data_IF_885130520333
#
_entry.id   IF_885130520333
#
_cell.length_a   1.000
_cell.length_b   1.000
_cell.length_c   1.000
_cell.angle_alpha   90.00
_cell.angle_beta   90.00
_cell.angle_gamma   90.00
#
_symmetry.space_group_name_H-M   'P 1'
#
loop_
_entity.id
_entity.type
_entity.pdbx_description
1 polymer ?
#
# COMPACT_ATOMS: atom_id res chain seq x y z
N UNK A 1 -7.34 4.52 6.60
CA UNK A 1 -8.66 4.58 6.24
C UNK A 1 -9.52 3.97 8.08
N UNK A 2 -10.57 4.09 8.39
CA UNK A 2 -11.20 3.22 9.69
C UNK A 2 -11.68 2.12 8.78
N UNK A 3 -11.56 0.48 9.52
CA UNK A 3 -11.74 -0.43 9.12
C UNK A 3 -12.64 -1.18 9.91
N UNK A 4 -13.47 -1.36 9.97
CA UNK A 4 -14.66 -1.91 11.43
C UNK A 4 -15.33 -3.33 10.43
N UNK A 5 -15.02 -4.75 11.14
CA UNK A 5 -16.14 -5.63 10.77
C UNK A 5 -17.13 -5.82 12.25
N UNK A 6 -18.07 -5.96 11.59
CA UNK A 6 -19.24 -6.78 12.72
C UNK A 6 -19.78 -8.36 12.34
N UNK A 7 -19.73 -9.46 12.75
CA UNK A 7 -19.47 -10.54 12.48
C UNK A 7 -20.69 -11.69 13.33
N UNK A 8 -21.61 -11.18 13.46
CA UNK A 8 -22.15 -11.97 14.67
C UNK A 8 -22.81 -13.51 14.65
N UNK A 9 -22.71 -14.24 14.26
CA UNK A 9 -22.63 -15.04 14.01
C UNK A 9 -21.55 -15.98 13.67
N UNK A 10 -20.28 -15.47 13.93
CA UNK A 10 -18.63 -15.87 13.59
C UNK A 10 -18.71 -16.67 15.18
N UNK A 11 -18.76 -17.97 15.39
CA UNK A 11 -18.14 -18.49 16.24
C UNK A 11 -17.13 -18.26 17.09
N UNK A 12 -16.91 -17.93 18.23
CA UNK A 12 -15.80 -17.44 19.33
C UNK A 12 -14.56 -16.62 18.80
N UNK A 13 -15.06 -15.91 18.05
CA UNK A 13 -14.50 -14.28 17.68
C UNK A 13 -14.87 -12.99 18.90
N UNK A 14 -13.96 -13.05 19.70
CA UNK A 14 -14.19 -12.17 21.06
C UNK A 14 -14.20 -10.46 20.04
N UNK A 15 -14.65 -9.26 20.52
CA UNK A 15 -14.34 -8.10 19.77
C UNK A 15 -13.00 -8.04 20.46
N UNK A 16 -12.59 -6.97 19.74
CA UNK A 16 -10.56 -6.52 19.81
C UNK A 16 -10.41 -5.86 18.56
N UNK A 17 -9.55 -4.53 19.47
CA UNK A 17 -8.93 -3.77 18.36
C UNK A 17 -7.49 -4.61 18.05
N UNK A 18 -7.05 -4.11 16.64
CA UNK A 18 -5.66 -4.71 16.08
C UNK A 18 -4.47 -3.31 15.61
N UNK A 19 -3.63 -3.42 15.61
CA UNK A 19 -3.00 -2.32 15.14
C UNK A 19 -2.11 -3.25 14.05
N UNK A 20 -2.91 -4.41 13.44
CA UNK A 20 -2.22 -4.63 12.08
C UNK A 20 -2.36 -4.44 11.20
N UNK A 21 -1.89 -3.45 10.07
CA UNK A 21 -1.58 -2.89 8.62
C UNK A 21 -2.61 -3.86 7.97
N UNK A 22 -3.37 -3.63 7.14
CA UNK A 22 -4.61 -3.84 6.18
C UNK A 22 -4.77 -2.79 5.01
N UNK A 23 -4.94 -3.47 3.72
CA UNK A 23 -4.71 -2.86 2.96
C UNK A 23 -6.39 -3.60 1.99
N UNK A 24 -6.61 -2.15 1.42
CA UNK A 24 -7.90 -2.66 0.59
C UNK A 24 -8.52 -4.03 -0.24
N UNK A 25 -7.07 -4.34 -0.84
CA UNK A 25 -6.99 -5.78 -1.53
C UNK A 25 -7.27 -6.81 -0.14
N UNK A 26 -7.11 -7.11 0.77
CA UNK A 26 -6.56 -7.70 1.81
C UNK A 26 -8.35 -8.27 1.75
N UNK A 27 -9.40 -7.03 1.77
CA UNK A 27 -10.68 -7.10 1.85
C UNK A 27 -11.08 -8.45 1.69
N UNK A 28 -10.97 -8.64 0.28
CA UNK A 28 -11.64 -9.65 -0.63
C UNK A 28 -10.99 -10.88 0.04
N UNK A 29 -10.27 -11.59 -0.13
CA UNK A 29 -9.64 -12.51 0.79
C UNK A 29 -9.98 -13.12 1.81
N UNK A 30 -9.81 -12.00 3.14
CA UNK A 30 -10.52 -11.76 4.42
C UNK A 30 -11.93 -11.74 4.58
N UNK A 31 -12.57 -11.50 3.47
CA UNK A 31 -14.30 -12.00 3.46
C UNK A 31 -14.57 -13.65 3.16
N UNK A 32 -13.35 -14.23 1.79
CA UNK A 32 -13.58 -15.29 1.75
C UNK A 32 -13.37 -16.57 2.84
N UNK A 33 -12.41 -16.14 3.48
CA UNK A 33 -11.52 -16.74 4.79
C UNK A 33 -12.72 -16.88 5.56
N UNK A 34 -13.19 -15.56 6.00
CA UNK A 34 -14.55 -15.12 7.03
C UNK A 34 -15.68 -16.47 6.47
N UNK A 35 -15.97 -16.47 5.17
CA UNK A 35 -17.68 -17.17 4.97
C UNK A 35 -16.78 -18.71 4.64
N UNK A 36 -15.74 -19.27 4.82
CA UNK A 36 -15.13 -20.72 4.41
C UNK A 36 -15.33 -20.97 3.04
N UNK A 37 -15.39 -20.06 1.93
CA UNK A 37 -14.88 -19.89 0.50
C UNK A 37 -13.30 -20.17 0.57
N UNK A 38 -13.32 -21.01 -0.42
CA UNK A 38 -11.72 -21.37 -1.27
C UNK A 38 -10.87 -19.91 -1.79
N UNK A 39 -9.59 -19.28 -1.29
CA UNK A 39 -9.55 -18.38 -2.12
C UNK A 39 -8.76 -18.46 -3.26
N UNK A 40 -8.68 -18.04 -4.24
CA UNK A 40 -8.18 -18.24 -5.35
C UNK A 40 -6.55 -18.21 -5.59
N UNK A 41 -6.28 -19.35 -6.19
CA UNK A 41 -4.51 -18.91 -6.16
C UNK A 41 -4.18 -17.64 -6.65
N UNK A 42 -4.49 -16.87 -7.82
CA UNK A 42 -4.48 -15.75 -8.37
C UNK A 42 -4.85 -14.68 -7.43
N UNK A 43 -5.33 -14.90 -6.33
CA UNK A 43 -4.91 -13.49 -5.34
C UNK A 43 -3.89 -13.39 -4.92
N UNK A 44 -3.43 -12.04 -4.55
CA UNK A 44 -1.76 -11.85 -4.29
C UNK A 44 -1.59 -11.20 -2.40
N UNK A 45 -3.23 -10.89 -2.36
CA UNK A 45 -3.56 -10.38 -1.18
C UNK A 45 -3.34 -11.00 0.31
N UNK A 46 -3.35 -10.71 1.21
CA UNK A 46 -3.34 -11.47 2.52
C UNK A 46 -4.91 -11.59 3.12
N UNK A 47 -5.05 -13.30 3.79
CA UNK A 47 -6.24 -13.50 4.51
C UNK A 47 -5.97 -13.44 5.96
N UNK A 48 -6.69 -11.76 6.87
CA UNK A 48 -6.78 -12.01 7.88
C UNK A 48 -7.56 -12.83 8.64
N UNK A 49 -8.71 -13.49 7.85
CA UNK A 49 -9.93 -14.45 8.80
C UNK A 49 -9.35 -14.99 10.45
N UNK A 50 -8.36 -15.14 10.17
CA UNK A 50 -7.61 -15.85 11.57
C UNK A 50 -7.08 -15.23 12.47
N UNK A 51 -6.74 -14.18 12.30
CA UNK A 51 -6.23 -12.50 12.88
C UNK A 51 -6.95 -11.87 13.43
N UNK A 52 -8.75 -11.53 13.03
CA UNK A 52 -9.88 -11.54 12.85
C UNK A 52 -10.17 -12.25 14.40
N UNK A 53 -10.03 -13.46 14.17
CA UNK A 53 -9.95 -14.63 15.30
C UNK A 53 -9.18 -14.70 16.81
N UNK A 54 -8.33 -13.77 16.15
CA UNK A 54 -7.33 -13.69 17.46
C UNK A 54 -6.39 -14.42 17.72
N UNK A 55 -5.79 -15.34 16.37
CA UNK A 55 -4.53 -15.73 15.96
C UNK A 55 -3.67 -14.81 15.57
N UNK A 56 -2.25 -14.95 15.38
CA UNK A 56 -0.96 -14.25 15.13
C UNK A 56 -1.46 -13.45 13.79
N UNK A 57 -0.66 -12.20 13.83
CA UNK A 57 -0.82 -11.03 12.20
C UNK A 57 -0.27 -11.81 11.51
N UNK A 58 -0.53 -11.50 10.38
CA UNK A 58 0.14 -12.84 9.11
C UNK A 58 0.85 -11.79 7.99
N UNK A 59 0.66 -10.62 8.71
CA UNK A 59 1.24 -9.49 7.70
C UNK A 59 2.60 -8.72 8.35
N UNK A 60 3.33 -8.31 8.24
CA UNK A 60 4.06 -7.96 8.59
C UNK A 60 4.02 -6.00 9.08
N UNK A 61 4.38 -5.30 9.77
CA UNK A 61 4.98 -3.87 10.68
C UNK A 61 4.93 -2.79 9.13
N UNK A 62 4.05 -2.76 7.64
CA UNK A 62 4.39 -2.23 7.05
C UNK A 62 3.44 -2.00 5.88
N UNK A 63 2.70 -1.89 5.71
CA UNK A 63 1.48 -1.24 4.19
C UNK A 63 2.16 -0.39 3.17
N UNK A 64 2.31 -1.31 2.01
CA UNK A 64 2.33 -0.90 0.81
C UNK A 64 1.48 0.42 0.29
N UNK A 65 1.79 1.66 0.26
CA UNK A 65 1.67 2.66 -0.31
C UNK A 65 2.31 2.73 -2.42
N UNK A 66 0.98 2.77 -2.79
CA UNK A 66 1.25 2.19 -4.01
C UNK A 66 0.43 3.18 -5.11
N UNK A 67 1.45 4.25 -6.05
CA UNK A 67 0.45 4.78 -7.53
C UNK A 67 1.36 4.54 -8.79
N UNK A 68 0.53 3.22 -9.59
CA UNK A 68 1.54 3.00 -10.88
C UNK A 68 1.15 4.11 -12.00
N UNK A 69 0.36 4.82 -11.48
CA UNK A 69 0.49 6.11 -12.51
C UNK A 69 -0.30 7.58 -12.27
N UNK A 70 0.44 8.65 -12.34
CA UNK A 70 -0.29 9.93 -12.20
C UNK A 70 -1.52 10.02 -12.70
N UNK A 71 -3.13 10.22 -12.19
CA UNK A 71 -4.01 10.79 -13.19
C UNK A 71 -5.14 11.58 -12.76
N UNK A 72 -5.90 12.41 -13.24
CA UNK A 72 -6.84 12.94 -12.92
C UNK A 72 -5.66 14.39 -12.71
N UNK A 73 -6.39 15.28 -11.82
CA UNK A 73 -5.92 16.51 -11.30
C UNK A 73 -4.11 16.30 -10.74
N UNK A 74 -3.21 15.64 -11.10
CA UNK A 74 -2.47 15.44 -10.47
C UNK A 74 -1.17 14.84 -11.51
N UNK A 75 -1.27 15.81 -12.54
CA UNK A 75 -0.55 15.11 -14.07
C UNK A 75 0.66 15.57 -13.84
N UNK A 76 1.63 14.99 -14.77
CA UNK A 76 3.11 14.85 -14.93
C UNK A 76 3.27 16.30 -14.92
N UNK A 77 2.87 17.53 -15.32
CA UNK A 77 3.41 18.95 -15.97
C UNK A 77 3.18 19.49 -14.32
N UNK A 78 1.81 18.66 -13.59
CA UNK A 78 2.12 19.81 -12.00
C UNK A 78 2.71 18.82 -10.79
N UNK A 79 3.53 18.03 -11.60
CA UNK A 79 4.46 17.37 -10.48
C UNK A 79 3.81 15.79 -10.04
N UNK A 80 2.99 15.29 -10.90
CA UNK A 80 2.60 14.09 -11.14
C UNK A 80 3.49 12.95 -11.48
N UNK A 81 3.67 11.58 -10.68
CA UNK A 81 4.91 11.06 -11.08
C UNK A 81 4.21 9.48 -9.79
N UNK A 82 4.71 8.62 -11.06
CA UNK A 82 4.46 7.78 -10.21
C UNK A 82 5.37 6.88 -9.14
N UNK A 83 5.08 6.81 -7.90
CA UNK A 83 5.62 6.11 -6.50
C UNK A 83 5.10 5.14 -6.15
N UNK A 84 5.96 4.90 -4.94
CA UNK A 84 6.06 3.41 -4.47
C UNK A 84 6.43 3.96 -3.02
N UNK A 85 5.86 3.53 -1.97
CA UNK A 85 6.24 3.92 -0.24
C UNK A 85 5.74 2.87 0.47
N UNK A 86 6.45 2.99 1.61
CA UNK A 86 6.09 2.14 3.55
C UNK A 86 5.24 3.31 4.24
N UNK A 87 4.73 2.66 4.63
CA UNK A 87 3.76 3.10 5.99
C UNK A 87 4.45 2.29 6.81
N UNK A 88 4.92 2.27 7.95
CA UNK A 88 5.28 1.58 9.02
C UNK A 88 4.70 1.37 10.43
N UNK A 89 4.66 1.33 11.50
CA UNK A 89 3.77 2.05 12.06
C UNK A 89 4.64 3.43 13.28
N UNK A 90 5.97 3.35 12.43
CA UNK A 90 6.61 4.85 12.86
C UNK A 90 7.12 5.71 11.62
N UNK A 91 7.62 5.23 10.55
CA UNK A 91 7.73 5.71 9.47
C UNK A 91 6.67 5.92 7.76
N UNK A 92 6.82 6.72 7.56
CA UNK A 92 5.94 6.88 5.90
C UNK A 92 7.50 6.94 5.00
N UNK A 93 7.67 5.84 4.15
CA UNK A 93 8.80 6.46 3.04
C UNK A 93 8.30 6.29 1.79
N UNK A 94 8.68 7.28 0.65
CA UNK A 94 8.04 6.91 -0.36
C UNK A 94 9.22 7.77 -1.56
N UNK A 95 9.61 6.70 -2.74
CA UNK A 95 10.54 6.85 -3.75
C UNK A 95 9.83 7.00 -4.97
N UNK A 96 9.80 7.53 -6.20
CA UNK A 96 9.97 7.59 -7.31
C UNK A 96 11.01 6.81 -8.18
N UNK A 97 10.73 6.66 -9.79
CA UNK A 97 11.52 5.98 -10.17
C UNK A 97 13.22 6.28 -10.32
N UNK A 98 13.16 7.50 -9.76
CA UNK A 98 14.90 8.09 -9.82
C UNK A 98 15.64 7.98 -8.61
N UNK A 99 14.78 8.10 -7.11
CA UNK A 99 15.30 8.40 -5.87
C UNK A 99 14.35 8.37 -5.12
N UNK A 100 14.30 8.35 -3.95
CA UNK A 100 14.06 8.40 -2.63
C UNK A 100 13.37 9.95 -2.67
N UNK A 101 11.87 10.13 -2.07
CA UNK A 101 11.49 11.31 -2.28
C UNK A 101 10.41 11.54 -0.72
N UNK A 102 10.51 10.92 -0.15
CA UNK A 102 10.09 11.47 1.06
C UNK A 102 10.22 10.35 1.92
N UNK A 103 10.39 11.22 3.59
CA UNK A 103 10.75 10.56 4.60
C UNK A 103 10.16 11.00 6.01
N UNK A 104 9.22 10.72 6.66
CA UNK A 104 8.38 11.29 7.40
C UNK A 104 8.44 10.39 8.80
N UNK A 105 9.04 10.75 9.95
CA UNK A 105 8.72 10.07 11.79
C UNK A 105 7.38 10.38 12.29
N UNK A 106 6.63 9.65 11.86
CA UNK A 106 4.71 9.84 12.11
C UNK A 106 5.04 9.72 13.84
N UNK A 107 5.75 9.43 14.42
CA UNK A 107 5.54 9.72 16.17
C UNK A 107 6.22 11.13 16.51
N UNK A 108 7.10 11.30 15.84
CA UNK A 108 7.67 13.05 15.92
C UNK A 108 7.17 13.87 15.50
N UNK A 109 6.86 13.97 13.95
CA UNK A 109 5.86 14.37 13.36
C UNK A 109 4.58 13.89 12.73
N UNK A 110 3.46 13.45 12.99
CA UNK A 110 2.06 12.88 13.28
C UNK A 110 1.34 13.35 11.74
N UNK A 111 1.87 14.72 11.13
CA UNK A 111 1.61 15.94 10.32
C UNK A 111 2.16 15.31 9.17
N UNK A 112 3.26 14.99 9.26
CA UNK A 112 4.42 14.61 7.95
C UNK A 112 4.70 16.22 7.41
N UNK A 113 5.23 17.12 8.38
CA UNK A 113 5.27 18.39 7.64
C UNK A 113 6.83 18.25 7.35
N UNK A 114 7.75 17.81 7.68
CA UNK A 114 9.18 17.65 7.85
C UNK A 114 9.81 16.94 6.96
N UNK A 115 10.34 16.59 5.90
CA UNK A 115 10.81 15.96 4.91
C UNK A 115 12.04 15.44 5.28
N UNK A 116 12.29 14.47 6.10
CA UNK A 116 13.71 13.67 6.20
C UNK A 116 14.48 13.19 5.35
N UNK A 117 14.09 13.72 4.30
CA UNK A 117 14.98 12.33 3.07
C UNK A 117 15.90 12.92 3.10
N UNK A 118 16.76 13.95 3.32
CA UNK A 118 17.52 14.85 2.46
C UNK A 118 18.17 14.57 4.24
N UNK A 119 18.40 13.88 5.14
CA UNK A 119 19.03 14.39 6.61
C UNK A 119 20.34 13.20 6.80
N UNK A 120 21.00 13.78 6.86
CA UNK A 120 21.97 12.64 6.89
C UNK A 120 22.27 11.79 8.40
N UNK A 121 21.60 12.28 9.33
CA UNK A 121 21.32 11.13 10.57
C UNK A 121 19.77 10.12 10.32
N UNK A 122 19.82 10.08 9.32
CA UNK A 122 18.32 9.58 9.02
C UNK A 122 19.01 8.43 7.77
N UNK A 123 20.23 8.37 6.96
CA UNK A 123 20.78 7.68 6.20
C UNK A 123 20.65 5.98 6.33
N UNK A 124 20.88 5.50 7.70
CA UNK A 124 20.80 4.06 7.71
C UNK A 124 18.79 3.37 7.89
N UNK A 125 18.05 4.51 8.27
CA UNK A 125 16.87 4.14 8.09
C UNK A 125 16.40 4.38 6.75
N UNK A 126 16.63 5.19 5.90
CA UNK A 126 15.88 5.55 4.72
C UNK A 126 16.40 4.41 3.63
N UNK A 127 18.02 3.78 4.12
CA UNK A 127 18.30 2.67 3.44
C UNK A 127 17.50 1.00 3.78
N UNK A 128 17.34 0.93 5.40
CA UNK A 128 16.51 -0.31 5.78
C UNK A 128 15.04 -0.25 4.83
N UNK A 129 14.13 1.26 4.79
CA UNK A 129 13.08 1.23 4.00
C UNK A 129 13.13 0.69 2.63
N UNK A 130 14.40 0.98 2.35
CA UNK A 130 14.26 1.33 0.69
C UNK A 130 14.23 -0.29 -0.01
N UNK A 131 15.65 -0.98 1.08
CA UNK A 131 15.45 -2.66 1.05
C UNK A 131 14.02 -3.27 0.99
N UNK A 132 13.26 -2.47 2.44
CA UNK A 132 11.91 -2.98 2.86
C UNK A 132 11.44 -2.77 1.54
N UNK A 133 10.86 -1.79 0.83
CA UNK A 133 10.08 -1.69 -0.07
C UNK A 133 10.52 -2.28 -1.56
N UNK A 134 11.34 -2.71 -1.74
CA UNK A 134 12.04 -3.59 -2.80
C UNK A 134 11.43 -4.83 -2.55
N UNK A 135 11.65 -5.74 -1.75
CA UNK A 135 11.25 -7.13 -1.01
C UNK A 135 9.63 -6.78 -1.24
N UNK A 136 8.71 -5.46 -0.59
CA UNK A 136 7.69 -5.87 -0.92
C UNK A 136 7.06 -5.62 -2.42
N UNK A 137 7.60 -5.09 -3.29
CA UNK A 137 7.84 -5.20 -4.56
C UNK A 137 7.76 -6.42 -5.17
N UNK A 138 9.19 -6.72 -4.98
CA UNK A 138 9.18 -8.79 -5.47
C UNK A 138 7.81 -9.10 -4.96
N UNK A 139 7.44 -9.41 -3.75
CA UNK A 139 6.20 -9.82 -3.31
C UNK A 139 4.89 -9.82 -3.32
N UNK A 140 4.60 -8.61 -4.33
CA UNK A 140 3.73 -7.89 -4.86
C UNK A 140 3.80 -8.44 -6.71
N UNK A 141 5.23 -8.90 -7.23
CA UNK A 141 4.70 -9.30 -8.35
C UNK A 141 5.12 -7.44 -9.01
N UNK A 142 5.27 -6.39 -8.42
CA UNK A 142 5.66 -5.00 -8.90
C UNK A 142 6.96 -4.55 -9.33
N UNK A 143 6.90 -4.59 -10.55
CA UNK A 143 8.10 -4.49 -11.06
C UNK A 143 8.63 -3.16 -11.13
N UNK A 144 7.76 -2.07 -10.32
CA UNK A 144 7.85 -0.50 -10.28
C UNK A 144 8.41 -0.17 -11.94
N UNK A 145 7.77 -0.14 -13.37
CA UNK A 145 7.97 0.21 -14.07
C UNK A 145 7.15 1.90 -14.29
N UNK A 146 7.62 2.49 -15.41
CA UNK A 146 7.18 3.78 -15.40
C UNK A 146 5.46 3.39 -16.10
N UNK A 147 4.72 4.68 -15.52
CA UNK A 147 3.02 4.07 -15.22
C UNK A 147 3.14 3.70 -16.75
N UNK A 148 2.74 4.12 -17.69
CA UNK A 148 2.15 4.11 -18.95
C UNK A 148 2.57 2.26 -19.83
N UNK A 149 3.57 1.77 -19.06
CA UNK A 149 4.03 0.41 -19.11
C UNK A 149 2.59 -0.47 -18.73
N UNK A 150 2.09 0.31 -17.57
CA UNK A 150 0.71 -0.65 -16.80
C UNK A 150 -0.33 -0.51 -17.29
N UNK A 151 -0.27 0.66 -17.87
CA UNK A 151 -1.67 1.55 -18.70
C UNK A 151 -1.67 0.45 -19.94
N UNK A 152 -0.53 -0.08 -20.79
CA UNK A 152 -0.35 -0.85 -21.90
C UNK A 152 0.00 -2.14 -21.49
N UNK A 153 -0.19 -2.84 -20.23
CA UNK A 153 -0.38 -3.76 -19.63
C UNK A 153 -1.54 -4.50 -19.52
N UNK A 154 -2.81 -3.43 -18.62
CA UNK A 154 -3.36 -3.75 -18.72
C UNK A 154 -4.72 -3.21 -19.06
N UNK A 155 -4.32 -2.55 -21.03
CA UNK A 155 -5.24 -1.93 -21.40
C UNK A 155 -5.81 -0.95 -21.70
N UNK A 156 -5.51 -0.54 -20.60
CA UNK A 156 -6.83 0.93 -20.40
C UNK A 156 -6.63 1.86 -21.41
N UNK A 157 -7.63 2.62 -21.99
CA UNK A 157 -7.55 3.50 -22.97
C UNK A 157 -7.61 5.08 -21.59
N UNK A 158 -6.69 5.64 -22.79
CA UNK A 158 -6.49 7.46 -21.79
C UNK A 158 -6.51 8.38 -22.97
N UNK A 159 -6.70 8.93 -22.47
CA UNK A 159 -6.41 10.71 -23.49
C UNK A 159 -5.07 10.76 -23.89
N UNK A 160 -4.65 12.33 -24.39
CA UNK A 160 -3.39 12.25 -24.28
C UNK A 160 -2.44 12.80 -23.01
N UNK A 161 -3.39 13.13 -22.02
CA UNK A 161 -2.53 13.34 -20.71
C UNK A 161 -2.53 12.10 -19.89
N UNK A 162 -3.09 10.97 -20.44
CA UNK A 162 -3.17 9.88 -19.31
C UNK A 162 -3.69 9.14 -18.41
N UNK A 163 -5.04 10.29 -18.74
CA UNK A 163 -5.87 9.89 -17.86
C UNK A 163 -7.26 9.18 -18.57
N UNK A 164 -7.99 8.34 -17.43
CA UNK A 164 -9.10 8.16 -18.04
C UNK A 164 -10.45 8.91 -18.60
N UNK A 165 -10.35 9.25 -19.74
CA UNK A 165 -11.21 10.45 -20.27
C UNK A 165 -12.88 9.93 -19.84
N UNK A 166 -13.34 11.11 -19.25
CA UNK A 166 -14.48 11.39 -18.53
C UNK A 166 -15.47 11.92 -19.38
N UNK A 167 -16.93 11.45 -19.84
CA UNK A 167 -17.26 12.17 -21.12
C UNK A 167 -19.02 12.24 -20.19
N UNK A 168 -18.84 13.80 -19.60
CA UNK A 168 -20.31 13.30 -18.63
C UNK A 168 -21.57 12.99 -19.61
#
# INVERSE_FOLDING_TARGET
VPFLIKYPELPKCNPRETDAFIDAQDIMPTLLGLCGINIPDSVESVDFSKHICGEDNPADDAALIFCPHPFGQWLKPNGGREYRGLRTKRYTYCRDLNKPWLLYDNEKDPYQLNNLVSSSDHNEILRSLDELLSKKLEEANDEFLPGMEYIKKWGYKVDEDGTVPYTP
#
